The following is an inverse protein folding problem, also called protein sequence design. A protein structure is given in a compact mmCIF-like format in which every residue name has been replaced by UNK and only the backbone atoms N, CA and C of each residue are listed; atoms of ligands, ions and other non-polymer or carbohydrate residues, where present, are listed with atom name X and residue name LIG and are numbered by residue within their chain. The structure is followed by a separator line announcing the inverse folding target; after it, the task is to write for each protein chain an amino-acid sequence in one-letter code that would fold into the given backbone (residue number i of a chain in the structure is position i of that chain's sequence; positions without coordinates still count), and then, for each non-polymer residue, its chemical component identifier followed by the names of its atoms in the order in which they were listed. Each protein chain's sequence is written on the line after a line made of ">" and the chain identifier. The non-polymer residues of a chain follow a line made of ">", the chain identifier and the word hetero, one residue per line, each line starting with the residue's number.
data_IF_090693072821
#
_entry.id   IF_090693072821
#
_cell.length_a   1.000
_cell.length_b   1.000
_cell.length_c   1.000
_cell.angle_alpha   90.00
_cell.angle_beta   90.00
_cell.angle_gamma   90.00
#
_symmetry.space_group_name_H-M   'P 1'
#
loop_
_entity.id
_entity.type
_entity.pdbx_description
1 polymer ?
#
# COMPACT_ATOMS: atom_id res chain seq x y z
N UNK A 1 -19.34 5.83 -3.39
CA UNK A 1 -19.61 6.02 -2.31
C UNK A 1 -19.06 5.30 -1.21
N UNK A 2 -18.84 6.33 0.36
CA UNK A 2 -17.88 5.76 0.92
C UNK A 2 -19.06 5.78 2.23
N UNK A 3 -18.71 4.55 2.97
CA UNK A 3 -19.24 3.99 3.94
C UNK A 3 -18.68 2.77 5.05
N UNK A 4 -19.09 2.84 6.30
CA UNK A 4 -19.02 2.07 7.53
C UNK A 4 -19.90 1.73 7.99
N UNK A 5 -19.87 0.34 8.24
CA UNK A 5 -20.41 -0.85 9.21
C UNK A 5 -19.91 -1.37 9.87
N UNK A 6 -20.38 -2.02 11.23
CA UNK A 6 -20.44 -2.54 11.88
C UNK A 6 -20.74 -3.66 11.62
N UNK A 7 -20.00 -4.50 11.92
CA UNK A 7 -20.30 -6.34 11.63
C UNK A 7 -19.59 -7.28 12.48
N UNK A 8 -20.52 -7.74 13.30
CA UNK A 8 -19.56 -8.40 14.55
C UNK A 8 -19.12 -7.91 15.56
N UNK A 9 -17.48 -8.49 15.30
CA UNK A 9 -16.45 -7.70 15.79
C UNK A 9 -15.65 -7.07 15.24
N UNK A 10 -15.80 -6.47 13.96
CA UNK A 10 -15.29 -5.76 12.86
C UNK A 10 -16.04 -4.65 12.57
N UNK A 11 -15.03 -3.42 11.73
CA UNK A 11 -15.77 -2.29 11.33
C UNK A 11 -15.32 -2.62 9.57
N UNK A 12 -16.34 -2.87 8.59
CA UNK A 12 -15.97 -2.49 7.54
C UNK A 12 -16.05 -1.40 7.15
N UNK A 13 -14.94 -1.37 5.88
CA UNK A 13 -14.94 0.30 5.04
C UNK A 13 -14.70 0.11 3.69
N UNK A 14 -15.89 1.17 3.06
CA UNK A 14 -15.87 0.41 1.90
C UNK A 14 -15.81 2.13 1.02
N UNK A 15 -14.91 2.66 -0.14
CA UNK A 15 -15.39 3.57 -0.80
C UNK A 15 -14.44 3.86 -1.88
N UNK A 16 -13.83 5.12 -2.25
CA UNK A 16 -13.36 4.90 -3.64
C UNK A 16 -11.90 4.67 -3.13
N UNK A 17 -10.82 4.75 -3.82
CA UNK A 17 -9.76 4.44 -3.58
C UNK A 17 -8.61 4.95 -3.09
N UNK A 18 -9.35 6.52 -2.79
CA UNK A 18 -8.17 7.22 -1.86
C UNK A 18 -8.84 7.40 -0.62
N UNK A 19 -10.16 7.61 -0.64
CA UNK A 19 -10.82 7.20 0.88
C UNK A 19 -10.14 6.10 1.44
N UNK A 20 -10.49 4.74 0.74
CA UNK A 20 -9.49 3.46 1.48
C UNK A 20 -8.09 3.49 1.77
N UNK A 21 -7.46 4.46 0.84
CA UNK A 21 -6.12 4.44 1.83
C UNK A 21 -6.01 5.13 2.45
N UNK A 22 -6.64 6.42 2.70
CA UNK A 22 -6.33 7.20 3.86
C UNK A 22 -6.71 6.56 4.95
N UNK A 23 -8.66 5.56 4.98
CA UNK A 23 -8.93 5.29 5.99
C UNK A 23 -7.45 3.64 6.11
N UNK A 24 -7.31 3.22 5.39
CA UNK A 24 -6.06 2.23 5.77
C UNK A 24 -4.60 2.58 6.58
N UNK A 25 -4.35 4.07 5.87
CA UNK A 25 -3.29 4.45 6.80
C UNK A 25 -3.59 5.26 8.15
N UNK A 26 -4.74 5.30 8.73
CA UNK A 26 -5.18 5.71 9.55
C UNK A 26 -5.17 4.72 10.61
N UNK A 27 -5.92 3.49 10.17
CA UNK A 27 -6.10 2.37 11.00
C UNK A 27 -5.55 1.75 11.29
N UNK A 28 -4.09 1.61 10.32
CA UNK A 28 -3.10 0.10 10.56
C UNK A 28 -1.79 0.25 11.88
N UNK A 29 -1.78 1.53 12.82
CA UNK A 29 -0.83 1.35 13.41
C UNK A 29 -1.79 1.50 14.67
N UNK A 30 -3.04 1.47 14.62
CA UNK A 30 -4.00 1.51 15.66
C UNK A 30 -5.08 0.31 15.71
N UNK A 31 -5.45 -0.35 14.82
CA UNK A 31 -6.25 -1.79 14.68
C UNK A 31 -5.19 -2.95 14.97
N UNK A 32 -5.74 -4.16 15.78
CA UNK A 32 -5.09 -5.14 16.20
C UNK A 32 -4.63 -5.99 14.51
N UNK A 33 -5.62 -5.87 13.48
CA UNK A 33 -5.70 -6.53 12.45
C UNK A 33 -6.37 -5.55 11.22
N UNK A 34 -5.83 -5.31 10.28
CA UNK A 34 -6.59 -4.36 8.94
C UNK A 34 -6.26 -5.82 7.99
N UNK A 35 -7.26 -6.23 7.45
CA UNK A 35 -7.85 -6.82 6.33
C UNK A 35 -8.19 -6.07 4.83
N UNK A 36 -7.23 -6.02 3.50
CA UNK A 36 -8.41 -5.96 2.17
C UNK A 36 -9.14 -6.85 1.97
N UNK A 37 -10.72 -7.19 1.94
CA UNK A 37 -11.38 -7.93 1.10
C UNK A 37 -12.07 -7.27 0.23
N UNK A 38 -12.22 -7.70 -0.86
CA UNK A 38 -13.28 -7.62 -2.04
C UNK A 38 -13.50 -5.36 -2.54
N UNK A 39 -12.17 -5.16 -2.06
CA UNK A 39 -12.19 -3.69 -2.27
C UNK A 39 -12.77 -2.95 -1.06
N UNK A 40 -12.47 -3.96 -0.31
CA UNK A 40 -12.95 -2.87 1.40
C UNK A 40 -12.14 -3.62 2.19
N UNK A 41 -12.30 -2.41 3.62
CA UNK A 41 -11.59 -2.46 5.02
C UNK A 41 -11.95 -3.13 5.63
N UNK A 42 -11.54 -4.41 6.39
CA UNK A 42 -12.13 -5.23 7.11
C UNK A 42 -11.26 -4.92 9.07
N UNK A 43 -11.54 -4.23 9.48
CA UNK A 43 -10.63 -3.73 10.94
C UNK A 43 -11.14 -4.10 12.14
N UNK A 44 -10.13 -4.94 12.97
CA UNK A 44 -10.50 -5.80 14.23
C UNK A 44 -9.41 -5.35 15.53
N UNK A 45 -10.09 -5.37 16.61
CA UNK A 45 -11.70 -4.97 16.78
C UNK A 45 -12.47 -3.73 16.52
N UNK A 46 -13.44 -3.78 16.54
CA UNK A 46 -14.30 -2.55 16.54
C UNK A 46 -14.21 -1.54 17.54
N UNK A 47 -13.51 -1.26 17.04
CA UNK A 47 -12.97 0.46 17.95
C UNK A 47 -14.04 1.88 18.52
N UNK A 48 -14.85 1.78 19.16
CA UNK A 48 -15.70 3.35 18.39
C UNK A 48 -15.07 4.62 18.09
N UNK A 49 -13.85 5.14 18.75
CA UNK A 49 -13.12 5.97 18.11
C UNK A 49 -13.13 5.67 16.32
N UNK A 50 -11.90 4.49 16.22
CA UNK A 50 -11.79 4.43 14.80
C UNK A 50 -13.32 4.56 14.18
N UNK A 51 -14.43 4.02 14.05
CA UNK A 51 -15.53 4.01 13.74
C UNK A 51 -15.92 5.70 13.32
N UNK A 52 -15.96 6.66 14.27
CA UNK A 52 -16.01 8.20 14.12
C UNK A 52 -15.42 8.87 13.38
N UNK A 53 -13.61 7.98 13.59
CA UNK A 53 -12.84 8.60 12.44
C UNK A 53 -13.52 8.44 10.96
N UNK A 54 -12.98 6.74 10.48
CA UNK A 54 -13.31 6.55 9.56
C UNK A 54 -14.61 7.43 8.71
N UNK A 55 -15.98 7.58 9.74
CA UNK A 55 -17.24 8.36 9.39
C UNK A 55 -17.16 9.32 9.24
N UNK A 56 -15.82 10.11 9.86
CA UNK A 56 -15.62 11.71 9.41
C UNK A 56 -14.64 11.32 8.24
N UNK A 57 -13.49 11.01 7.67
CA UNK A 57 -13.32 10.71 6.19
C UNK A 57 -14.13 10.41 5.35
N UNK A 58 -15.39 9.74 5.17
CA UNK A 58 -16.06 9.85 4.34
C UNK A 58 -17.10 10.64 3.69
N UNK A 59 -16.79 11.91 4.60
CA UNK A 59 -17.41 13.54 4.42
C UNK A 59 -16.06 14.83 4.54
N UNK A 60 -15.03 14.21 4.19
CA UNK A 60 -13.58 15.21 3.88
C UNK A 60 -13.75 15.43 2.72
N UNK A 61 -13.37 16.71 1.88
CA UNK A 61 -13.30 17.20 0.62
C UNK A 61 -12.04 16.57 -0.09
N UNK A 62 -12.03 15.57 -1.39
CA UNK A 62 -11.59 15.09 -1.74
C UNK A 62 -10.19 15.48 -2.14
N UNK A 63 -9.94 16.73 -2.18
CA UNK A 63 -8.85 17.75 -2.64
C UNK A 63 -7.82 17.71 -1.25
N UNK A 64 -8.34 18.10 -0.07
CA UNK A 64 -7.76 17.98 1.23
C UNK A 64 -7.65 16.55 1.51
N UNK A 65 -8.12 15.39 0.99
CA UNK A 65 -7.76 13.78 1.42
C UNK A 65 -6.48 13.87 0.51
N UNK A 66 -6.67 13.90 -0.53
CA UNK A 66 -5.39 13.61 -1.56
C UNK A 66 -4.15 14.29 -1.20
N UNK A 67 -4.53 15.33 -0.58
CA UNK A 67 -3.38 16.03 0.06
C UNK A 67 -2.92 15.21 1.35
N UNK A 68 -3.53 14.84 2.58
CA UNK A 68 -2.90 14.03 3.45
C UNK A 68 -2.73 12.77 2.85
N UNK A 69 -3.28 12.30 2.16
CA UNK A 69 -2.18 10.80 1.72
C UNK A 69 -0.85 11.13 0.82
N UNK A 70 -1.02 12.29 0.30
CA UNK A 70 0.83 12.24 -0.31
C UNK A 70 1.80 12.83 0.60
N UNK A 71 1.18 13.61 1.59
CA UNK A 71 2.14 13.62 2.72
C UNK A 71 2.03 12.24 3.65
N UNK A 72 1.20 11.97 4.23
CA UNK A 72 1.17 10.89 5.11
C UNK A 72 2.14 9.65 4.03
N UNK A 73 2.05 9.44 2.74
CA UNK A 73 3.27 8.36 2.14
C UNK A 73 4.33 9.32 1.62
N UNK A 74 4.64 10.47 1.95
CA UNK A 74 6.44 10.98 1.79
C UNK A 74 6.99 10.82 3.21
N UNK A 75 6.11 11.17 4.28
CA UNK A 75 6.28 10.52 5.77
C UNK A 75 6.79 9.30 6.02
N UNK A 76 6.19 8.21 5.53
CA UNK A 76 6.62 7.02 5.32
C UNK A 76 8.16 6.41 4.26
N UNK A 77 8.16 7.53 3.86
CA UNK A 77 9.24 7.90 2.41
C UNK A 77 8.79 7.29 1.39
N UNK A 78 7.99 7.70 0.49
CA UNK A 78 7.46 7.08 -0.58
C UNK A 78 7.57 8.27 -2.06
N UNK A 79 8.27 8.64 -2.53
CA UNK A 79 8.13 9.56 -3.55
C UNK A 79 6.77 9.32 -4.31
N UNK A 80 6.17 10.35 -4.54
CA UNK A 80 4.66 10.49 -4.79
C UNK A 80 4.69 10.97 -6.50
N UNK A 81 4.15 10.45 -7.28
CA UNK A 81 3.86 11.29 -8.45
C UNK A 81 2.39 11.65 -9.36
N UNK A 82 2.09 12.41 -9.44
CA UNK A 82 0.72 13.05 -10.19
C UNK A 82 -0.15 13.92 -9.49
N UNK A 83 -0.45 15.15 -10.15
CA UNK A 83 -1.15 16.69 -9.40
C UNK A 83 -2.23 16.32 -9.25
N UNK A 84 -3.23 16.22 -10.17
CA UNK A 84 -5.16 15.80 -9.28
C UNK A 84 -5.26 14.40 -8.60
N UNK A 85 -4.12 13.36 -9.05
CA UNK A 85 -4.45 12.56 -8.37
C UNK A 85 -2.95 11.51 -7.87
N UNK A 86 -2.81 10.41 -7.40
CA UNK A 86 -1.78 9.48 -7.21
C UNK A 86 -1.37 8.92 -8.77
N UNK A 87 -0.83 9.06 -9.72
CA UNK A 87 -0.53 8.29 -10.62
C UNK A 87 0.12 7.35 -10.26
N UNK A 88 1.27 7.16 -9.67
CA UNK A 88 2.49 6.69 -9.17
C UNK A 88 3.48 6.97 -7.71
N UNK A 89 3.54 5.48 -7.12
CA UNK A 89 4.38 5.50 -6.23
C UNK A 89 5.61 4.96 -6.55
N UNK A 90 7.01 5.31 -5.57
CA UNK A 90 8.02 4.95 -5.43
C UNK A 90 8.50 4.37 -4.27
N UNK A 91 9.81 3.97 -3.79
CA UNK A 91 10.43 3.70 -2.42
C UNK A 91 11.58 2.75 -2.92
N UNK A 92 12.56 3.58 -2.64
CA UNK A 92 14.56 2.91 -2.54
C UNK A 92 14.46 2.43 -1.32
N UNK A 93 14.99 2.09 -0.98
CA UNK A 93 16.66 1.74 0.03
C UNK A 93 17.31 1.23 -0.57
N UNK A 94 18.52 1.11 0.57
CA UNK A 94 19.91 0.24 0.17
C UNK A 94 19.53 -1.33 0.74
N UNK A 95 20.31 -1.85 0.00
CA UNK A 95 20.86 -3.16 0.23
C UNK A 95 21.95 -3.66 0.32
N UNK A 96 22.36 -3.69 1.28
CA UNK A 96 23.96 -4.08 1.82
C UNK A 96 24.75 -2.96 1.70
N UNK A 97 26.12 -3.35 1.12
CA UNK A 97 27.38 -1.71 0.92
C UNK A 97 26.44 -1.43 -0.44
N UNK A 98 26.59 -1.63 -1.69
CA UNK A 98 26.31 -1.24 -2.74
C UNK A 98 25.32 -1.29 -3.20
N UNK A 99 24.54 -2.33 -2.97
CA UNK A 99 23.11 -2.62 -3.41
C UNK A 99 21.96 -2.04 -3.33
N UNK A 100 20.57 -1.94 -3.46
CA UNK A 100 19.40 -1.73 -3.65
C UNK A 100 18.48 -2.17 -3.94
N UNK A 101 16.99 -2.02 -3.56
CA UNK A 101 15.91 -2.25 -4.32
C UNK A 101 15.03 -1.18 -4.35
N UNK A 102 14.53 -0.94 -5.58
CA UNK A 102 13.25 -0.15 -6.07
C UNK A 102 11.92 -0.82 -5.83
N UNK A 103 11.06 -0.40 -5.10
CA UNK A 103 9.40 -0.75 -5.43
C UNK A 103 8.84 -0.02 -5.72
N UNK A 104 8.10 0.18 -6.91
CA UNK A 104 7.38 1.10 -8.21
C UNK A 104 5.73 0.18 -7.92
N UNK A 105 4.92 1.34 -7.76
CA UNK A 105 3.64 1.35 -8.37
C UNK A 105 2.93 2.12 -9.27
N UNK A 106 2.85 1.50 -10.39
CA UNK A 106 2.07 2.85 -11.38
C UNK A 106 0.28 2.24 -11.08
N UNK A 107 -0.45 2.96 -11.22
CA UNK A 107 -1.98 3.28 -10.61
C UNK A 107 -2.07 2.55 -12.28
N UNK A 108 -2.11 3.42 -13.14
CA UNK A 108 -2.78 3.27 -14.67
C UNK A 108 -2.48 1.73 -15.44
N UNK A 109 -1.09 1.35 -15.32
CA UNK A 109 -0.80 -0.25 -15.27
C UNK A 109 -1.63 -1.21 -14.55
N UNK A 110 -1.68 -0.84 -13.16
CA UNK A 110 -2.50 -1.35 -12.10
C UNK A 110 -1.01 -2.78 -11.78
N UNK A 111 0.72 -2.10 -11.84
CA UNK A 111 1.50 -2.75 -12.10
C UNK A 111 2.42 -2.39 -10.84
N UNK A 112 2.94 -3.42 -10.21
CA UNK A 112 4.02 -3.31 -9.09
C UNK A 112 4.78 -3.80 -9.45
N UNK A 113 6.29 -2.81 -9.26
CA UNK A 113 7.38 -3.42 -9.85
C UNK A 113 8.19 -3.36 -8.88
N UNK A 114 9.57 -4.69 -8.86
CA UNK A 114 10.61 -4.15 -7.90
C UNK A 114 11.66 -4.41 -9.12
N UNK A 115 12.79 -4.03 -8.41
CA UNK A 115 14.06 -4.11 -9.76
C UNK A 115 15.21 -3.86 -8.19
N UNK A 116 16.41 -5.03 -7.65
CA UNK A 116 16.86 -4.75 -7.40
C UNK A 116 18.53 -5.96 -7.46
N UNK A 117 19.45 -5.15 -6.45
CA UNK A 117 20.91 -6.55 -6.83
C UNK A 117 20.78 -7.66 -6.40
N UNK A 118 19.97 -7.38 -5.40
CA UNK A 118 19.55 -8.83 -4.09
C UNK A 118 19.34 -9.92 -4.99
N UNK A 119 19.92 -10.66 -5.72
CA UNK A 119 19.69 -12.27 -6.60
C UNK A 119 18.95 -12.74 -5.80
N UNK A 120 19.28 -13.23 -4.37
CA UNK A 120 18.03 -14.18 -3.55
C UNK A 120 17.00 -14.18 -3.30
N UNK A 121 16.82 -12.31 -3.60
CA UNK A 121 15.34 -12.26 -3.70
C UNK A 121 14.11 -13.32 -4.44
N UNK A 122 14.77 -13.92 -5.26
CA UNK A 122 14.08 -14.15 -6.28
C UNK A 122 12.82 -15.42 -5.79
N UNK A 123 13.47 -16.76 -5.15
CA UNK A 123 12.26 -17.46 -4.40
C UNK A 123 11.32 -16.34 -3.55
N UNK A 124 11.84 -15.47 -2.87
CA UNK A 124 10.55 -14.84 -2.21
C UNK A 124 9.58 -13.98 -2.97
N UNK A 125 10.18 -13.61 -4.20
CA UNK A 125 9.30 -12.54 -5.02
C UNK A 125 8.67 -13.48 -5.69
N UNK A 126 8.84 -14.66 -6.01
CA UNK A 126 7.87 -15.80 -6.94
C UNK A 126 6.42 -15.82 -5.80
N UNK A 127 7.60 -16.46 -4.49
CA UNK A 127 6.23 -16.66 -3.59
C UNK A 127 5.06 -15.65 -3.11
N UNK A 128 5.55 -14.10 -3.03
CA UNK A 128 4.66 -13.07 -3.27
C UNK A 128 4.31 -13.17 -4.59
N UNK A 129 3.95 -13.60 -5.04
CA UNK A 129 3.28 -13.57 -6.89
C UNK A 129 3.42 -12.78 -8.06
N UNK A 130 4.99 -12.45 -7.70
CA UNK A 130 5.84 -11.20 -9.00
C UNK A 130 6.32 -12.28 -9.69
N UNK A 131 6.14 -12.20 -10.98
CA UNK A 131 6.97 -12.27 -12.44
C UNK A 131 8.00 -12.40 -12.13
N UNK A 132 9.25 -12.87 -12.06
CA UNK A 132 10.94 -12.41 -12.07
C UNK A 132 11.43 -13.09 -13.13
N UNK A 133 12.52 -11.91 -13.47
CA UNK A 133 13.21 -11.82 -14.74
C UNK A 133 14.79 -11.38 -14.17
N UNK A 134 15.59 -12.65 -14.03
CA UNK A 134 16.68 -12.30 -13.38
C UNK A 134 18.07 -11.97 -14.87
N UNK A 135 18.41 -11.22 -13.97
CA UNK A 135 20.06 -10.70 -15.60
C UNK A 135 21.12 -11.28 -14.51
N UNK A 136 22.11 -11.00 -15.05
CA UNK A 136 23.58 -11.04 -14.29
C UNK A 136 23.86 -10.02 -13.04
N UNK A 137 23.54 -9.33 -13.09
CA UNK A 137 23.64 -8.22 -11.65
C UNK A 137 22.13 -7.57 -11.39
N UNK A 138 21.39 -7.75 -11.84
CA UNK A 138 19.80 -7.20 -11.24
C UNK A 138 18.64 -8.34 -11.47
N UNK A 139 17.68 -8.20 -10.48
CA UNK A 139 16.68 -9.07 -10.60
C UNK A 139 15.80 -7.93 -10.94
N UNK A 140 14.74 -8.23 -11.87
CA UNK A 140 13.31 -7.33 -12.03
C UNK A 140 12.19 -8.02 -11.78
N UNK A 141 10.76 -7.90 -10.83
CA UNK A 141 10.28 -8.08 -10.87
C UNK A 141 8.59 -7.64 -10.73
N UNK A 142 7.87 -8.07 -11.32
CA UNK A 142 6.38 -7.53 -11.73
C UNK A 142 5.02 -8.29 -11.44
N UNK A 143 4.38 -7.85 -10.56
CA UNK A 143 2.95 -8.46 -10.71
C UNK A 143 2.05 -7.15 -11.01
N UNK A 144 0.67 -7.42 -10.78
CA UNK A 144 -0.29 -7.62 -11.00
C UNK A 144 -1.29 -7.15 -9.47
N UNK A 145 -1.73 -5.80 -9.32
CA UNK A 145 -2.08 -5.43 -8.05
C UNK A 145 -3.10 -4.40 -8.37
N UNK A 146 -4.15 -4.64 -7.23
CA UNK A 146 -5.71 -4.58 -7.32
C UNK A 146 -5.78 -2.98 -6.91
N UNK A 147 -5.44 -2.68 -6.04
CA UNK A 147 -5.19 -0.82 -5.34
C UNK A 147 -4.12 -0.51 -4.75
N UNK A 148 -3.99 0.14 -4.41
CA UNK A 148 -2.52 1.26 -3.65
C UNK A 148 -2.86 0.89 -2.40
N UNK A 149 -3.95 0.25 -2.00
CA UNK A 149 -2.91 -0.47 -0.18
C UNK A 149 -2.65 -1.41 -1.01
N UNK A 150 -2.71 -2.53 -1.47
CA UNK A 150 -2.02 -3.66 -2.07
C UNK A 150 -0.84 -3.38 -2.14
N UNK A 151 -0.67 -2.26 -2.81
CA UNK A 151 1.07 -2.17 -3.18
C UNK A 151 1.89 -1.00 -2.27
N UNK A 152 1.27 -0.78 -0.77
CA UNK A 152 1.92 -0.39 0.15
C UNK A 152 2.10 -1.72 1.00
N UNK A 153 1.04 -2.54 1.07
CA UNK A 153 1.25 -3.49 1.73
C UNK A 153 2.46 -4.45 1.64
N UNK A 154 2.63 -5.02 0.13
CA UNK A 154 3.39 -5.97 -0.56
C UNK A 154 4.78 -5.07 -0.78
N UNK A 155 5.15 -3.18 -0.20
CA UNK A 155 6.74 -3.17 -0.29
C UNK A 155 6.71 -3.70 0.92
N UNK A 156 5.95 -3.54 2.06
CA UNK A 156 6.18 -3.38 3.65
C UNK A 156 6.59 -4.88 3.90
N UNK A 157 5.48 -6.13 3.42
CA UNK A 157 6.28 -7.14 3.07
C UNK A 157 7.83 -7.78 2.79
N UNK A 158 7.99 -7.24 1.61
CA UNK A 158 8.88 -6.96 0.74
C UNK A 158 10.02 -6.28 2.03
N UNK A 159 9.69 -5.35 2.97
CA UNK A 159 10.33 -4.69 3.54
C UNK A 159 10.79 -5.83 4.69
N UNK A 160 10.12 -6.53 4.85
CA UNK A 160 10.67 -7.25 6.03
C UNK A 160 11.55 -8.43 5.64
N UNK A 161 11.64 -8.98 4.20
CA UNK A 161 12.29 -9.78 4.11
C UNK A 161 14.45 -9.71 4.15
N UNK A 162 14.53 -10.55 4.31
CA UNK A 162 16.17 -10.62 4.62
C UNK A 162 16.93 -11.35 3.11
N UNK A 163 18.08 -10.74 3.17
CA UNK A 163 19.10 -11.41 2.67
C UNK A 163 20.76 -11.34 2.81
#
# INVERSE_FOLDING_TARGET
>A
MCEVAAVEDRLVFSGPELETVMAYLTVRNVAERVEVRDGALHITPQLPELASALKALCNSDVSSLLLDVKESLLHMGWLVEGGRDIVKIRRSRRAGVSGFITFEYDKLNRTASVVTTQLCLAGELQRLGFEVSASKYLLEARRHVNSLVEAIELEEELSKLTC
#
